data_IF_502494105523
#
_entry.id   IF_502494105523
#
_cell.length_a   1.000
_cell.length_b   1.000
_cell.length_c   1.000
_cell.angle_alpha   90.00
_cell.angle_beta   90.00
_cell.angle_gamma   90.00
#
_symmetry.space_group_name_H-M   'P 1'
#
loop_
_entity.id
_entity.type
_entity.pdbx_description
1 polymer ?
#
# COMPACT_ATOMS: atom_id res chain seq x y z
N UNK A 1 -17.68 -15.75 9.34
CA UNK A 1 -16.19 -15.94 9.65
C UNK A 1 -15.55 -14.44 9.12
N UNK A 2 -15.04 -14.07 10.69
CA UNK A 2 -14.52 -12.99 10.67
C UNK A 2 -12.85 -12.81 9.62
N UNK A 3 -13.07 -11.66 9.14
CA UNK A 3 -12.48 -11.29 8.25
C UNK A 3 -11.51 -10.40 8.89
N UNK A 4 -10.53 -10.48 9.50
CA UNK A 4 -9.59 -9.18 10.45
C UNK A 4 -8.97 -8.20 9.58
N UNK A 5 -8.73 -8.39 8.68
CA UNK A 5 -8.20 -7.43 7.61
C UNK A 5 -9.32 -6.38 7.54
N UNK A 6 -10.81 -6.49 7.19
CA UNK A 6 -12.02 -5.69 7.06
C UNK A 6 -12.20 -5.41 8.66
N UNK A 7 -12.33 -6.14 9.69
CA UNK A 7 -11.97 -5.28 11.37
C UNK A 7 -11.35 -4.02 11.45
N UNK A 8 -9.81 -4.00 10.67
CA UNK A 8 -8.95 -2.94 10.80
C UNK A 8 -9.36 -2.43 9.54
N UNK A 9 -10.06 -2.37 8.39
CA UNK A 9 -10.59 -1.32 7.31
C UNK A 9 -11.65 -0.64 8.32
N UNK A 10 -12.55 -1.18 8.79
CA UNK A 10 -13.50 -0.26 9.83
C UNK A 10 -13.43 0.35 10.86
N UNK A 11 -11.86 -0.11 11.59
CA UNK A 11 -12.00 0.59 13.17
C UNK A 11 -11.12 2.09 12.22
N UNK A 12 -10.15 1.69 11.11
CA UNK A 12 -9.64 2.85 10.45
C UNK A 12 -10.73 3.62 9.89
N UNK A 13 -12.02 3.59 8.77
CA UNK A 13 -12.75 4.11 8.34
C UNK A 13 -13.65 4.97 9.69
N UNK A 14 -13.96 4.39 10.93
CA UNK A 14 -14.70 5.10 12.15
C UNK A 14 -14.06 6.10 12.76
N UNK A 15 -12.94 5.88 12.91
CA UNK A 15 -11.39 6.43 13.21
C UNK A 15 -11.72 7.87 12.39
N UNK A 16 -11.74 8.08 10.75
CA UNK A 16 -11.31 8.67 9.64
C UNK A 16 -13.13 9.76 9.34
N UNK A 17 -13.79 8.71 9.81
CA UNK A 17 -15.14 9.56 9.20
C UNK A 17 -15.76 9.13 7.43
N UNK A 18 -15.21 7.70 7.42
CA UNK A 18 -14.96 7.15 5.92
C UNK A 18 -16.17 6.00 6.32
N UNK A 19 -16.45 5.59 5.33
CA UNK A 19 -17.11 4.16 4.61
C UNK A 19 -16.73 3.01 4.26
N UNK A 20 -16.16 2.21 4.51
CA UNK A 20 -15.49 1.07 3.61
C UNK A 20 -16.56 0.49 2.35
N UNK A 21 -16.64 0.38 1.38
CA UNK A 21 -16.87 -0.28 -0.10
C UNK A 21 -16.46 -1.34 -0.46
N UNK A 22 -16.71 -1.79 -1.54
CA UNK A 22 -15.86 -2.50 -2.22
C UNK A 22 -14.86 -3.19 -1.72
N UNK A 23 -14.05 -4.49 -1.82
CA UNK A 23 -12.93 -5.01 -2.22
C UNK A 23 -12.51 -4.80 -3.70
N UNK A 24 -11.44 -3.93 -3.49
CA UNK A 24 -10.39 -3.36 -5.13
C UNK A 24 -9.33 -4.46 -5.70
N UNK A 25 -8.40 -5.27 -4.73
CA UNK A 25 -7.68 -6.32 -4.78
C UNK A 25 -7.02 -6.67 -3.67
N UNK A 26 -6.36 -7.82 -3.58
CA UNK A 26 -5.94 -8.97 -2.24
C UNK A 26 -4.68 -9.32 -2.47
N UNK A 27 -3.58 -9.37 -1.92
CA UNK A 27 -2.78 -10.37 -2.19
C UNK A 27 -2.17 -10.72 -0.76
N UNK A 28 -0.56 -11.05 -1.04
CA UNK A 28 0.08 -11.48 -0.25
C UNK A 28 0.47 -10.07 1.12
N UNK A 29 0.13 -8.94 0.26
CA UNK A 29 0.77 -7.94 1.73
C UNK A 29 -0.58 -7.41 2.31
N UNK A 30 -1.68 -8.03 1.62
CA UNK A 30 -2.73 -7.20 2.61
C UNK A 30 -3.81 -7.33 1.79
N UNK A 31 -5.40 -6.55 1.58
CA UNK A 31 -6.57 -6.80 1.26
C UNK A 31 -6.65 -4.98 0.99
N UNK A 32 -7.22 -4.30 -0.33
CA UNK A 32 -7.56 -2.82 -0.79
C UNK A 32 -9.09 -2.79 -0.78
N UNK A 33 -9.07 -2.00 -0.31
CA UNK A 33 -11.23 -1.98 -0.28
C UNK A 33 -11.09 -0.20 -0.86
N UNK A 34 -12.19 0.43 -1.54
CA UNK A 34 -13.02 1.54 -1.67
C UNK A 34 -13.30 1.99 -0.88
N UNK A 35 -13.31 3.20 -0.11
CA UNK A 35 -13.80 4.37 0.35
C UNK A 35 -15.01 5.16 -0.01
N UNK A 36 -16.11 5.34 0.65
CA UNK A 36 -17.02 6.62 0.56
C UNK A 36 -16.16 8.46 0.22
N UNK A 37 -15.06 8.06 0.12
CA UNK A 37 -14.32 9.78 -0.32
C UNK A 37 -13.45 9.40 -1.57
N UNK A 38 -14.06 7.94 -2.16
CA UNK A 38 -13.46 7.85 -4.03
C UNK A 38 -11.30 7.57 -3.33
N UNK A 39 -11.24 7.10 -2.19
CA UNK A 39 -10.31 6.83 -2.20
C UNK A 39 -9.88 5.61 -1.91
N UNK A 40 -9.03 4.88 -1.69
CA UNK A 40 -8.71 3.31 -1.22
C UNK A 40 -7.80 3.29 -0.26
N UNK A 41 -8.53 2.15 0.75
CA UNK A 41 -7.56 1.95 2.00
C UNK A 41 -6.96 0.73 1.67
N UNK A 42 -5.75 0.31 1.71
CA UNK A 42 -4.58 -1.40 2.02
C UNK A 42 -4.49 -1.13 3.50
N UNK A 43 -5.12 -2.24 3.68
CA UNK A 43 -4.57 -3.01 5.17
C UNK A 43 -4.18 -4.32 5.02
N UNK A 44 -2.51 -4.06 5.70
CA UNK A 44 -1.68 -5.22 5.55
C UNK A 44 -1.92 -5.76 6.75
N UNK A 45 -1.40 -7.18 6.09
CA UNK A 45 -1.29 -8.53 6.81
C UNK A 45 -0.11 -8.51 8.25
N UNK A 46 1.12 -7.75 7.98
CA UNK A 46 2.53 -7.22 8.59
C UNK A 46 2.93 -6.15 8.72
N UNK A 47 3.05 -5.90 10.17
CA UNK A 47 4.09 -4.52 10.23
C UNK A 47 5.07 -3.77 9.34
N UNK A 48 6.23 -4.69 8.92
CA UNK A 48 7.45 -4.35 7.99
C UNK A 48 6.77 -3.87 6.66
N UNK A 49 5.22 -4.14 6.34
CA UNK A 49 4.75 -4.06 4.76
C UNK A 49 4.34 -2.79 4.67
N UNK A 50 3.51 -2.77 5.64
CA UNK A 50 2.69 -1.42 6.25
C UNK A 50 4.05 -0.13 6.37
N UNK A 51 4.99 -0.46 6.81
CA UNK A 51 5.77 0.58 7.36
C UNK A 51 6.54 1.00 5.90
N UNK A 52 7.03 -0.16 5.38
CA UNK A 52 7.68 0.13 3.72
C UNK A 52 7.09 0.80 2.90
N UNK A 53 5.90 0.08 2.57
CA UNK A 53 4.69 1.11 1.67
C UNK A 53 4.64 2.12 2.53
N UNK A 54 4.08 3.00 3.34
CA UNK A 54 3.68 4.43 3.94
C UNK A 54 4.68 4.66 3.90
N UNK A 55 6.35 4.20 3.90
CA UNK A 55 7.66 5.73 4.02
C UNK A 55 8.19 5.74 2.54
N UNK A 56 7.51 4.57 1.51
CA UNK A 56 7.23 5.35 0.27
C UNK A 56 6.73 6.32 0.09
N UNK A 57 5.31 6.20 0.39
CA UNK A 57 4.48 7.54 0.38
C UNK A 57 4.46 8.80 0.89
N UNK A 58 5.11 8.14 1.79
CA UNK A 58 5.55 9.67 2.56
C UNK A 58 6.87 10.62 1.87
N UNK A 59 7.91 9.64 1.44
CA UNK A 59 9.04 10.14 0.74
C UNK A 59 8.40 10.62 -1.17
N UNK A 60 7.38 10.09 -1.56
CA UNK A 60 6.51 10.61 -3.00
C UNK A 60 6.07 12.15 -2.16
N UNK A 61 5.16 11.56 -1.26
CA UNK A 61 4.60 13.12 -1.39
C UNK A 61 5.58 14.20 -0.43
N UNK A 62 6.84 14.22 -0.01
CA UNK A 62 7.74 15.20 0.50
C UNK A 62 8.42 15.74 -1.07
N UNK A 63 8.52 15.10 -1.83
CA UNK A 63 9.03 15.44 -3.18
C UNK A 63 7.93 15.61 -4.04
N UNK A 64 6.78 15.55 -4.35
CA UNK A 64 5.60 16.31 -5.15
C UNK A 64 5.72 15.44 -6.25
N UNK A 65 6.17 13.60 -6.00
CA UNK A 65 6.45 13.05 -7.22
C UNK A 65 4.83 12.32 -7.11
N UNK A 66 3.76 13.05 -8.39
CA UNK A 66 2.49 12.31 -8.95
C UNK A 66 2.92 11.17 -10.06
N UNK A 67 3.64 11.40 -10.65
CA UNK A 67 3.95 10.39 -11.96
C UNK A 67 5.49 10.12 -11.70
N UNK A 68 5.35 8.35 -12.47
CA UNK A 68 6.73 7.85 -12.75
C UNK A 68 6.92 7.09 -13.93
N UNK A 69 7.81 7.35 -15.21
CA UNK A 69 7.81 7.17 -16.16
C UNK A 69 5.89 6.85 -16.92
N UNK A 70 5.98 7.91 -16.61
CA UNK A 70 4.18 8.12 -17.56
C UNK A 70 3.04 7.29 -16.87
N UNK A 71 3.51 6.91 -15.59
CA UNK A 71 2.39 6.36 -14.65
C UNK A 71 2.21 7.25 -13.66
N UNK A 72 0.67 7.44 -13.13
CA UNK A 72 0.48 7.65 -11.99
C UNK A 72 0.26 7.19 -10.80
N UNK A 73 1.09 7.69 -10.28
CA UNK A 73 1.52 7.36 -8.69
C UNK A 73 0.13 7.71 -7.44
N UNK A 74 -0.41 6.73 -7.37
CA UNK A 74 -1.52 7.00 -5.64
C UNK A 74 -0.75 7.91 -5.38
N UNK A 75 -1.64 8.86 -4.32
CA UNK A 75 -1.31 10.15 -3.41
C UNK A 75 -1.43 9.57 -2.19
N UNK A 76 -0.81 9.20 -0.94
CA UNK A 76 -1.08 9.33 0.02
C UNK A 76 -2.13 10.50 0.86
N UNK A 77 -2.99 9.57 1.52
CA UNK A 77 -3.95 10.40 2.71
C UNK A 77 -3.97 10.90 3.57
N UNK A 78 -4.12 9.65 4.06
CA UNK A 78 -3.54 9.34 5.68
C UNK A 78 -3.18 7.87 5.60
N UNK A 79 -2.86 7.63 6.95
CA UNK A 79 -2.15 6.27 7.45
C UNK A 79 -2.41 6.14 9.17
N UNK A 80 -2.91 4.72 9.44
CA UNK A 80 -2.83 4.09 10.91
C UNK A 80 -1.66 3.00 11.17
N UNK A 81 -0.67 3.49 12.12
CA UNK A 81 0.25 2.68 12.82
C UNK A 81 0.03 1.61 13.18
N UNK A 82 -0.90 1.62 14.17
CA UNK A 82 -1.80 0.74 15.14
C UNK A 82 -2.55 -0.58 14.53
N UNK A 83 -3.25 0.24 13.07
CA UNK A 83 -3.84 -0.49 13.16
C UNK A 83 -3.45 -1.42 11.33
N UNK A 84 -2.36 -1.11 10.72
CA UNK A 84 -1.27 -0.83 9.98
C UNK A 84 -2.19 -0.60 8.53
N UNK A 85 -2.20 0.27 8.70
CA UNK A 85 -3.87 1.11 7.25
C UNK A 85 -3.07 2.06 6.66
N UNK A 86 -2.97 2.09 5.34
CA UNK A 86 -2.37 3.11 4.23
C UNK A 86 -4.03 3.76 3.84
N UNK A 87 -4.21 4.65 3.54
CA UNK A 87 -5.15 5.67 2.73
C UNK A 87 -4.53 6.26 1.49
N UNK A 88 -4.87 5.90 0.10
CA UNK A 88 -4.49 6.36 -1.12
C UNK A 88 -5.65 7.11 -1.76
N UNK A 89 -5.20 7.67 -2.85
CA UNK A 89 -5.92 8.22 -4.08
C UNK A 89 -6.40 7.18 -5.07
N UNK A 90 -6.91 6.70 -6.10
CA UNK A 90 -7.60 6.18 -6.57
C UNK A 90 -6.86 6.60 -8.09
N UNK A 91 -5.67 5.95 -8.59
CA UNK A 91 -5.46 6.37 -10.27
C UNK A 91 -6.33 5.69 -11.15
N UNK A 92 -6.26 6.00 -12.08
CA UNK A 92 -6.51 5.49 -13.61
C UNK A 92 -5.51 3.87 -13.82
N UNK A 93 -6.25 2.84 -14.17
CA UNK A 93 -5.55 2.21 -14.84
C UNK A 93 -3.81 2.29 -16.04
N UNK A 94 -3.13 1.51 -16.02
CA UNK A 94 -2.60 0.74 -15.45
C UNK A 94 -1.83 0.62 -14.31
N UNK A 95 -2.43 -0.28 -13.12
CA UNK A 95 -1.99 -0.13 -11.85
C UNK A 95 -0.64 -0.94 -11.44
N UNK A 96 0.60 -0.24 -11.92
CA UNK A 96 2.01 -1.38 -12.12
C UNK A 96 2.78 -0.93 -11.27
N UNK A 97 1.89 0.01 -9.91
CA UNK A 97 3.34 0.28 -9.05
C UNK A 97 2.79 -0.33 -7.42
N UNK A 98 3.55 -1.33 -6.84
CA UNK A 98 3.62 -2.32 -5.45
C UNK A 98 4.87 -1.81 -5.15
N UNK A 99 4.72 -0.94 -3.26
CA UNK A 99 5.84 -0.58 -2.67
C UNK A 99 6.18 -1.07 -1.64
N UNK A 100 4.99 -2.10 -1.05
CA UNK A 100 5.48 -3.18 0.16
C UNK A 100 6.73 -3.76 -0.08
N UNK A 101 7.24 -4.45 -1.34
CA UNK A 101 8.86 -5.15 -1.49
C UNK A 101 9.71 -3.67 -1.65
N UNK A 102 9.33 -2.46 -1.61
CA UNK A 102 10.31 -1.29 -1.74
C UNK A 102 11.06 -1.19 -1.15
N UNK A 103 12.41 -0.83 -1.06
CA UNK A 103 13.99 -0.09 -0.52
C UNK A 103 13.76 0.96 -0.04
N UNK A 104 14.15 1.72 0.62
CA UNK A 104 14.49 3.23 0.79
C UNK A 104 15.75 3.38 1.24
N UNK A 105 16.62 3.97 0.81
CA UNK A 105 17.93 4.68 1.54
C UNK A 105 19.00 3.02 2.01
N UNK A 106 18.42 2.19 1.65
CA UNK A 106 19.11 1.13 1.59
C UNK A 106 19.06 0.22 0.49
N UNK A 107 19.99 -0.77 0.10
CA UNK A 107 20.24 -1.56 -1.08
C UNK A 107 19.63 -2.87 -0.46
N UNK A 108 18.61 -3.51 -1.06
CA UNK A 108 17.76 -4.98 -0.53
C UNK A 108 19.46 -5.80 -0.66
N UNK A 109 19.75 -6.53 0.29
CA UNK A 109 20.65 -7.51 0.82
C UNK A 109 20.15 -8.46 -0.43
N UNK A 110 20.69 -8.64 -1.76
CA UNK A 110 20.35 -9.77 -2.95
C UNK A 110 21.96 -10.82 -2.61
N UNK A 111 22.73 -11.33 -2.29
CA UNK A 111 23.12 -12.21 -1.80
C UNK A 111 23.16 -12.95 -3.76
N UNK A 112 24.54 -13.18 -4.63
CA UNK A 112 24.70 -13.44 -6.02
C UNK A 112 23.72 -14.44 -6.31
N UNK A 113 23.51 -16.03 -4.93
CA UNK A 113 22.63 -16.93 -4.96
C UNK A 113 21.28 -16.79 -4.80
N UNK A 114 20.65 -15.68 -4.35
CA UNK A 114 19.30 -15.27 -4.85
C UNK A 114 19.27 -14.58 -5.65
N UNK A 115 19.82 -14.10 -6.59
CA UNK A 115 19.76 -13.37 -7.79
C UNK A 115 19.76 -14.65 -8.96
N UNK A 116 20.67 -15.46 -8.68
CA UNK A 116 20.78 -16.46 -9.69
C UNK A 116 19.12 -17.22 -9.97
N UNK A 117 18.82 -17.81 -8.67
CA UNK A 117 17.70 -18.14 -8.85
C UNK A 117 16.37 -17.70 -9.42
N UNK A 118 16.28 -16.51 -8.97
CA UNK A 118 15.14 -15.57 -9.67
C UNK A 118 15.51 -15.03 -11.22
N UNK A 119 16.88 -15.23 -12.10
CA UNK A 119 17.00 -15.17 -13.69
C UNK A 119 16.70 -16.10 -14.15
N UNK A 120 16.53 -17.47 -13.42
CA UNK A 120 16.50 -18.75 -13.99
C UNK A 120 14.65 -18.96 -13.67
N UNK A 121 14.16 -18.27 -13.42
CA UNK A 121 12.55 -18.52 -13.88
C UNK A 121 12.45 -17.48 -14.66
#
# INVERSE_FOLDING_TARGET
>A
MDDPLLEKAEAFAGKHQIEVGRKLGFGWDGTVYSTSRQSAIKVFRHERLFQRERDVYQRLAERHVVRILGFDVPQLVSFDNDLWVVEMTIVSPPFVLDFAGAYLDQKPDYPPEVLADWMEE
#
